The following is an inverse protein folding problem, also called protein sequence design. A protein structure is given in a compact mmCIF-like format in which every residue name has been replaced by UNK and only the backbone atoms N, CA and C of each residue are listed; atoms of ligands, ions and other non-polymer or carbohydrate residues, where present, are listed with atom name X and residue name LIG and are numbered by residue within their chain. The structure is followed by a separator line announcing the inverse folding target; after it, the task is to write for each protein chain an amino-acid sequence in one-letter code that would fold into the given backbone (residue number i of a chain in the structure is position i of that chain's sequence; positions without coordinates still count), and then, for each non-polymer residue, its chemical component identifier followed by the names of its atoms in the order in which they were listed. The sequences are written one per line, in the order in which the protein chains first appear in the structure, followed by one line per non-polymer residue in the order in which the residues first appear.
data_IF_165832750499
#
_entry.id   IF_165832750499
#
_cell.length_a   1.000
_cell.length_b   1.000
_cell.length_c   1.000
_cell.angle_alpha   90.00
_cell.angle_beta   90.00
_cell.angle_gamma   90.00
#
_symmetry.space_group_name_H-M   'P 1'
#
loop_
_entity.id
_entity.type
_entity.pdbx_description
1 polymer ?
#
# COMPACT_ATOMS: atom_id res chain seq x y z
N UNK A 1 -22.77 -10.44 -0.69
CA UNK A 1 -23.80 -10.72 -1.53
C UNK A 1 -25.16 -9.85 -1.61
N UNK A 2 -25.50 -9.16 -0.32
CA UNK A 2 -26.37 -8.37 -0.59
C UNK A 2 -26.37 -7.15 -1.44
N UNK A 3 -24.88 -6.57 -1.19
CA UNK A 3 -24.90 -5.93 -2.63
C UNK A 3 -25.39 -6.21 -4.05
N UNK A 4 -25.08 -7.18 -4.40
CA UNK A 4 -24.77 -7.75 -5.72
C UNK A 4 -26.87 -8.17 -5.79
N UNK A 5 -27.55 -8.57 -4.58
CA UNK A 5 -28.71 -9.22 -5.08
C UNK A 5 -29.43 -8.24 -4.80
N UNK A 6 -29.37 -7.00 -4.21
CA UNK A 6 -29.65 -5.22 -4.14
C UNK A 6 -29.82 -4.65 -5.38
N UNK A 7 -28.57 -4.92 -6.53
CA UNK A 7 -27.97 -4.25 -7.41
C UNK A 7 -27.67 -2.52 -7.09
N UNK A 8 -26.63 -2.70 -5.55
CA UNK A 8 -26.08 -1.16 -5.06
C UNK A 8 -24.91 -1.60 -4.85
N UNK A 9 -23.98 -0.30 -5.19
CA UNK A 9 -22.65 -0.26 -4.48
C UNK A 9 -22.54 -1.08 -3.17
N UNK A 10 -21.25 -1.52 -3.39
CA UNK A 10 -20.86 -2.03 -2.05
C UNK A 10 -21.47 -1.29 -0.50
N UNK A 11 -20.50 0.01 -0.71
CA UNK A 11 -20.18 1.20 -0.03
C UNK A 11 -21.72 2.02 -0.06
N UNK A 12 -22.45 1.64 -0.45
CA UNK A 12 -24.03 1.78 0.13
C UNK A 12 -24.50 0.92 0.92
N UNK A 13 -24.30 -0.42 1.18
CA UNK A 13 -25.01 -1.32 2.18
C UNK A 13 -24.11 -1.11 3.43
N UNK A 14 -22.74 -1.08 3.58
CA UNK A 14 -21.51 -0.59 4.08
C UNK A 14 -20.36 0.07 4.52
N UNK A 15 -20.16 1.30 4.67
CA UNK A 15 -18.87 2.01 4.27
C UNK A 15 -17.86 1.50 4.51
N UNK A 16 -16.68 1.86 3.79
CA UNK A 16 -15.42 0.78 4.36
C UNK A 16 -14.78 1.68 5.66
N UNK A 17 -14.58 2.99 5.94
CA UNK A 17 -14.93 3.46 7.29
C UNK A 17 -15.28 2.53 8.54
N UNK A 18 -16.92 2.26 8.38
CA UNK A 18 -17.22 1.52 9.15
C UNK A 18 -16.75 0.16 9.49
N UNK A 19 -16.63 -0.28 8.22
CA UNK A 19 -15.92 -1.47 8.12
C UNK A 19 -14.58 -1.79 9.22
N UNK A 20 -13.69 -0.65 8.91
CA UNK A 20 -12.39 -0.76 9.59
C UNK A 20 -12.91 0.08 11.05
N UNK A 21 -13.75 0.52 11.27
CA UNK A 21 -14.03 0.78 12.31
C UNK A 21 -14.57 -0.48 13.59
N UNK A 22 -15.38 -1.46 12.64
CA UNK A 22 -16.00 -3.02 13.30
C UNK A 22 -14.83 -3.64 13.42
N UNK A 23 -13.52 -4.03 12.58
CA UNK A 23 -12.71 -4.46 12.53
C UNK A 23 -11.59 -4.11 13.86
N UNK A 24 -11.61 -3.01 14.45
CA UNK A 24 -10.88 -2.33 15.58
C UNK A 24 -11.56 -2.74 16.35
N UNK A 25 -13.03 -2.02 16.51
CA UNK A 25 -13.27 -2.07 17.87
C UNK A 25 -13.95 -3.58 18.52
N UNK A 26 -14.06 -4.51 17.50
CA UNK A 26 -14.57 -5.51 17.85
C UNK A 26 -16.29 -6.15 18.71
N UNK A 27 -16.91 -5.47 18.31
CA UNK A 27 -18.30 -5.35 19.44
C UNK A 27 -18.48 -6.44 19.46
N UNK A 28 -18.95 -6.55 20.90
CA UNK A 28 -19.54 -8.49 21.19
C UNK A 28 -20.72 -8.20 21.34
N UNK A 29 -21.81 -7.28 21.19
CA UNK A 29 -23.04 -6.79 21.80
C UNK A 29 -23.34 -5.95 21.01
N UNK A 30 -25.00 -5.82 20.92
CA UNK A 30 -25.61 -4.77 20.50
C UNK A 30 -24.90 -3.20 20.54
N UNK A 31 -24.99 -3.08 22.24
CA UNK A 31 -24.87 -2.12 22.60
C UNK A 31 -23.22 -1.63 22.35
N UNK A 32 -22.57 -2.32 22.07
CA UNK A 32 -21.02 -1.78 21.93
C UNK A 32 -21.23 -1.54 20.38
N UNK A 33 -21.90 -2.67 19.62
CA UNK A 33 -21.80 -1.94 17.81
C UNK A 33 -22.66 -0.77 17.69
N UNK A 34 -23.94 -0.28 18.41
CA UNK A 34 -24.66 0.81 18.65
C UNK A 34 -23.81 2.17 18.42
N UNK A 35 -22.43 2.09 19.26
CA UNK A 35 -21.56 3.15 20.05
C UNK A 35 -20.49 3.61 18.20
N UNK A 36 -20.52 2.34 17.50
CA UNK A 36 -19.44 2.40 16.23
C UNK A 36 -19.69 3.34 15.75
N UNK A 37 -18.38 4.47 15.84
CA UNK A 37 -18.76 5.80 14.60
C UNK A 37 -19.09 5.21 13.05
N UNK A 38 -20.33 6.03 12.31
CA UNK A 38 -20.98 5.84 11.17
C UNK A 38 -21.41 5.05 10.99
N UNK A 39 -21.82 3.96 12.18
CA UNK A 39 -23.19 2.60 11.74
C UNK A 39 -24.61 3.42 11.43
N UNK A 40 -24.96 3.22 10.41
CA UNK A 40 -26.68 3.94 10.91
C UNK A 40 -27.24 2.91 11.58
N UNK A 41 -28.43 3.82 12.48
CA UNK A 41 -29.27 3.09 13.03
C UNK A 41 -30.13 1.59 12.21
N UNK A 42 -30.50 2.51 10.99
CA UNK A 42 -31.35 1.15 10.09
C UNK A 42 -30.67 0.09 10.09
N UNK A 43 -29.27 -0.10 9.86
CA UNK A 43 -28.02 -1.09 9.46
C UNK A 43 -28.34 -1.83 10.65
N UNK A 44 -27.93 -1.49 12.32
CA UNK A 44 -27.57 -2.00 13.25
C UNK A 44 -29.12 -2.54 13.56
N UNK A 45 -30.41 -1.87 13.80
CA UNK A 45 -32.05 -2.57 13.51
C UNK A 45 -31.76 -3.53 12.65
N UNK A 46 -31.65 -3.75 11.66
CA UNK A 46 -31.83 -4.69 10.47
C UNK A 46 -31.08 -5.51 10.71
N UNK A 47 -29.76 -5.55 10.93
CA UNK A 47 -28.47 -6.03 10.59
C UNK A 47 -27.37 -6.58 11.62
N UNK A 48 -27.62 -6.31 12.74
CA UNK A 48 -26.54 -5.86 13.98
C UNK A 48 -26.67 -7.33 14.34
N UNK A 49 -27.39 -8.34 14.24
CA UNK A 49 -27.47 -9.78 14.78
C UNK A 49 -26.33 -10.48 13.84
N UNK A 50 -26.27 -10.32 12.46
CA UNK A 50 -25.52 -10.65 11.49
C UNK A 50 -24.18 -10.25 11.58
N UNK A 51 -24.05 -8.68 11.76
CA UNK A 51 -22.75 -8.18 11.94
C UNK A 51 -22.03 -9.02 13.15
N UNK A 52 -22.42 -9.02 14.05
CA UNK A 52 -21.85 -9.36 15.45
C UNK A 52 -21.25 -11.10 15.09
N UNK A 53 -22.17 -11.84 14.70
CA UNK A 53 -22.27 -13.42 14.03
C UNK A 53 -20.72 -13.04 13.08
N UNK A 54 -20.77 -12.26 11.99
CA UNK A 54 -19.50 -12.05 11.41
C UNK A 54 -18.27 -11.89 11.87
N UNK A 55 -18.43 -10.83 12.75
CA UNK A 55 -17.14 -10.39 13.68
C UNK A 55 -17.20 -11.43 14.03
N UNK A 56 -17.83 -12.12 15.20
CA UNK A 56 -17.09 -13.11 16.00
C UNK A 56 -16.81 -14.64 15.42
N UNK A 57 -17.33 -14.77 13.60
CA UNK A 57 -16.68 -15.62 12.85
C UNK A 57 -15.09 -15.45 12.04
N UNK A 58 -14.74 -14.19 12.33
CA UNK A 58 -13.34 -13.46 11.91
C UNK A 58 -12.60 -13.64 13.18
N UNK A 59 -12.67 -13.57 14.63
CA UNK A 59 -11.79 -13.96 15.31
C UNK A 59 -11.16 -15.30 15.85
N UNK A 60 -12.01 -16.22 14.96
CA UNK A 60 -10.73 -17.57 15.05
C UNK A 60 -11.20 -17.60 13.21
N UNK A 61 -9.53 -17.26 12.83
CA UNK A 61 -9.12 -18.17 11.44
C UNK A 61 -9.17 -18.98 11.05
N UNK A 62 -10.10 -19.28 9.63
CA UNK A 62 -9.85 -20.82 9.48
C UNK A 62 -8.00 -21.58 9.13
N UNK A 63 -7.82 -22.65 8.82
CA UNK A 63 -6.40 -23.33 8.70
C UNK A 63 -5.84 -22.26 7.57
N UNK A 64 -6.61 -21.82 6.30
CA UNK A 64 -6.11 -21.47 5.27
C UNK A 64 -5.80 -19.86 5.07
N UNK A 65 -6.61 -19.08 6.35
CA UNK A 65 -6.16 -18.25 6.84
C UNK A 65 -5.16 -17.31 6.39
N UNK A 66 -4.49 -16.74 5.46
CA UNK A 66 -2.79 -16.02 5.28
C UNK A 66 -2.79 -14.36 6.08
N UNK A 67 -2.16 -14.27 6.99
CA UNK A 67 -2.38 -12.89 7.56
C UNK A 67 -1.38 -12.26 6.21
N UNK A 68 -1.54 -11.08 6.03
CA UNK A 68 -1.15 -10.38 5.47
C UNK A 68 -0.20 -9.36 6.18
N UNK A 69 0.96 -9.99 5.92
CA UNK A 69 2.39 -9.23 6.65
C UNK A 69 2.17 -7.58 6.73
N UNK A 70 2.08 -6.81 7.94
CA UNK A 70 2.49 -5.09 7.81
C UNK A 70 3.80 -5.38 7.26
N UNK A 71 3.77 -4.03 6.27
CA UNK A 71 5.00 -3.62 5.50
C UNK A 71 5.96 -2.86 6.58
N UNK A 72 7.11 -3.71 6.61
CA UNK A 72 8.34 -3.37 7.63
C UNK A 72 8.11 -2.08 7.41
N UNK A 73 8.60 -1.18 8.39
CA UNK A 73 9.55 0.37 8.42
C UNK A 73 9.73 0.42 7.51
N UNK A 74 10.49 1.12 6.75
CA UNK A 74 11.18 1.15 5.70
C UNK A 74 12.71 1.58 6.24
N UNK A 75 13.34 0.36 5.65
CA UNK A 75 14.91 0.66 6.03
C UNK A 75 15.38 2.53 5.83
N UNK A 76 15.95 2.78 7.00
CA UNK A 76 16.30 4.57 6.45
C UNK A 76 17.51 4.83 5.48
N UNK A 77 18.43 3.55 5.28
CA UNK A 77 19.29 3.64 4.41
C UNK A 77 19.02 3.46 2.90
N UNK A 78 17.86 2.35 2.85
CA UNK A 78 17.51 2.12 1.71
C UNK A 78 16.73 3.55 0.98
N UNK A 79 15.81 3.71 2.40
CA UNK A 79 14.82 5.28 1.98
C UNK A 79 15.92 6.58 1.52
N UNK A 80 17.21 6.66 2.01
CA UNK A 80 17.99 7.23 1.54
C UNK A 80 18.54 7.43 0.33
N UNK A 81 18.91 6.08 0.15
CA UNK A 81 19.31 5.67 -1.55
C UNK A 81 18.35 5.98 -2.54
N UNK A 82 17.05 5.36 -2.33
CA UNK A 82 15.95 5.78 -3.13
C UNK A 82 15.70 7.37 -3.22
N UNK A 83 15.93 7.98 -1.99
CA UNK A 83 16.08 9.41 -2.70
C UNK A 83 17.04 10.22 -3.67
N UNK A 84 18.66 9.73 -3.49
CA UNK A 84 19.74 9.77 -4.00
C UNK A 84 19.40 9.60 -5.74
N UNK A 85 18.77 8.24 -5.73
CA UNK A 85 18.23 7.94 -7.05
C UNK A 85 17.20 8.77 -7.63
N UNK A 86 16.22 8.87 -7.10
CA UNK A 86 15.34 9.80 -7.21
C UNK A 86 15.39 11.20 -7.81
N UNK A 87 16.02 12.03 -7.04
CA UNK A 87 17.37 13.34 -7.42
C UNK A 87 18.19 13.24 -8.54
N UNK A 88 18.66 12.61 -8.58
CA UNK A 88 19.52 11.91 -9.79
C UNK A 88 18.60 12.11 -10.99
N UNK A 89 17.70 10.81 -11.35
CA UNK A 89 16.85 10.89 -12.23
C UNK A 89 16.40 12.28 -12.29
N UNK A 90 15.14 13.00 -11.53
CA UNK A 90 15.53 14.31 -11.42
C UNK A 90 16.13 15.61 -12.25
N UNK A 91 17.48 15.16 -12.14
CA UNK A 91 18.16 16.41 -12.84
C UNK A 91 18.41 16.15 -14.29
N UNK A 92 18.58 14.95 -14.29
CA UNK A 92 18.51 14.29 -16.09
C UNK A 92 17.50 14.64 -16.58
N UNK A 93 16.35 14.40 -16.21
CA UNK A 93 15.03 14.30 -16.64
C UNK A 93 14.69 16.22 -16.74
N UNK A 94 15.36 16.46 -16.16
CA UNK A 94 14.81 18.33 -16.26
C UNK A 94 15.62 18.64 -17.55
N UNK A 95 17.09 18.57 -16.97
CA UNK A 95 18.10 19.06 -18.04
C UNK A 95 17.86 18.44 -19.99
N UNK A 96 17.06 17.18 -20.01
CA UNK A 96 16.58 16.52 -21.28
C UNK A 96 15.17 17.02 -21.96
N UNK A 97 14.23 17.65 -20.55
CA UNK A 97 12.86 18.14 -21.15
C UNK A 97 11.93 16.98 -20.67
N UNK A 98 12.79 16.27 -20.44
CA UNK A 98 11.50 14.93 -20.29
C UNK A 98 10.95 14.78 -18.27
N UNK A 99 9.71 14.25 -18.33
CA UNK A 99 8.72 14.18 -17.44
C UNK A 99 9.42 12.96 -16.35
N UNK A 100 9.67 13.11 -14.83
CA UNK A 100 10.13 11.59 -14.46
C UNK A 100 9.62 10.36 -14.93
N UNK A 101 8.28 10.84 -14.47
CA UNK A 101 7.06 9.74 -14.85
C UNK A 101 6.95 8.92 -16.05
N UNK A 102 7.78 9.65 -16.80
CA UNK A 102 7.66 8.62 -18.69
C UNK A 102 8.90 7.49 -18.26
N UNK A 103 9.68 8.63 -17.72
CA UNK A 103 11.38 7.08 -17.37
C UNK A 103 11.24 5.86 -16.11
N UNK A 104 10.67 6.64 -15.23
CA UNK A 104 9.99 5.50 -13.85
C UNK A 104 9.06 6.22 -12.96
N UNK A 105 8.50 4.94 -12.45
CA UNK A 105 7.97 5.42 -11.38
C UNK A 105 8.58 5.42 -9.65
N UNK A 106 8.16 6.46 -8.90
CA UNK A 106 8.88 6.03 -7.37
C UNK A 106 9.33 5.31 -7.03
N UNK A 107 8.24 4.39 -7.34
CA UNK A 107 8.52 2.69 -6.18
C UNK A 107 9.29 2.11 -7.27
N UNK A 108 9.55 1.80 -8.59
CA UNK A 108 10.22 1.38 -9.12
C UNK A 108 12.16 1.86 -9.00
N UNK A 109 12.00 3.05 -8.49
CA UNK A 109 13.18 3.34 -7.95
C UNK A 109 13.47 2.63 -6.72
N UNK A 110 12.52 2.58 -5.73
CA UNK A 110 12.60 1.96 -4.66
C UNK A 110 12.79 0.65 -4.41
N UNK A 111 12.59 0.22 -5.16
CA UNK A 111 13.04 -1.13 -5.63
C UNK A 111 13.88 -1.38 -6.02
N UNK A 112 14.23 -0.48 -6.62
CA UNK A 112 15.89 -0.76 -7.51
C UNK A 112 16.95 -0.29 -6.55
N UNK A 113 16.68 0.61 -5.35
CA UNK A 113 17.42 0.86 -3.87
C UNK A 113 17.84 -0.22 -3.51
N UNK A 114 15.97 -1.22 -3.10
CA UNK A 114 15.91 -2.02 -2.19
C UNK A 114 16.30 -3.41 -2.92
N UNK A 115 17.70 -3.32 -4.09
CA UNK A 115 18.01 -4.34 -4.32
C UNK A 115 17.34 -5.11 -5.81
N UNK A 116 16.17 -4.85 -6.22
CA UNK A 116 15.52 -5.49 -7.43
C UNK A 116 16.58 -5.25 -8.73
N UNK A 117 16.34 -6.63 -9.31
CA UNK A 117 16.77 -6.21 -10.96
C UNK A 117 16.13 -6.16 -12.07
N UNK A 118 15.15 -7.03 -12.00
CA UNK A 118 13.90 -7.13 -13.02
C UNK A 118 13.13 -5.99 -12.86
N UNK A 119 13.81 -4.79 -13.44
CA UNK A 119 13.06 -3.50 -13.63
C UNK A 119 13.28 -2.97 -14.93
N UNK A 120 12.07 -2.28 -15.46
CA UNK A 120 12.23 -1.52 -16.64
C UNK A 120 13.20 -0.27 -16.71
N UNK A 121 13.55 0.57 -15.38
CA UNK A 121 15.03 1.52 -15.48
C UNK A 121 16.35 0.90 -15.92
N UNK A 122 16.04 -0.61 -15.54
CA UNK A 122 17.35 -1.14 -16.41
C UNK A 122 17.32 -1.89 -17.41
N UNK A 123 16.20 -1.48 -18.09
CA UNK A 123 16.10 -2.22 -19.41
C UNK A 123 16.11 -0.84 -20.64
N UNK A 124 16.50 -1.86 -21.93
CA UNK A 124 16.50 -0.90 -23.05
C UNK A 124 16.83 0.63 -23.37
N UNK A 125 16.25 1.75 -23.67
CA UNK A 125 16.99 2.93 -23.54
C UNK A 125 16.92 3.76 -22.44
N UNK A 126 16.21 3.48 -21.14
CA UNK A 126 15.78 3.71 -19.90
C UNK A 126 17.34 3.34 -19.14
N UNK A 127 17.60 2.27 -19.47
CA UNK A 127 19.34 1.65 -18.73
C UNK A 127 20.54 2.49 -19.23
N UNK A 128 20.13 2.39 -20.26
CA UNK A 128 21.22 3.44 -20.93
C UNK A 128 20.90 5.36 -21.03
N UNK A 129 19.78 5.51 -21.08
CA UNK A 129 19.53 6.41 -19.99
C UNK A 129 19.79 7.27 -18.72
N UNK A 130 19.60 6.19 -18.18
CA UNK A 130 19.67 6.40 -16.52
C UNK A 130 20.11 5.50 -15.44
N UNK A 131 19.94 4.63 -16.09
CA UNK A 131 19.35 3.09 -15.11
C UNK A 131 20.87 2.32 -14.78
N UNK A 132 22.05 2.56 -15.76
CA UNK A 132 23.34 2.19 -15.14
C UNK A 132 24.25 3.57 -14.40
N UNK A 133 23.49 4.78 -14.27
CA UNK A 133 23.89 5.94 -13.42
C UNK A 133 23.56 5.62 -12.21
N UNK A 134 21.77 4.96 -12.17
CA UNK A 134 21.48 4.05 -10.77
C UNK A 134 21.89 3.62 -9.92
N UNK A 135 22.71 2.10 -11.02
CA UNK A 135 23.15 1.00 -10.52
C UNK A 135 24.15 1.75 -9.89
N UNK A 136 25.27 2.67 -10.24
CA UNK A 136 26.61 3.07 -9.64
C UNK A 136 26.01 4.07 -8.16
N UNK A 137 25.48 4.29 -7.92
CA UNK A 137 24.81 4.39 -6.96
C UNK A 137 24.56 3.64 -5.51
N UNK A 138 24.30 2.65 -6.14
CA UNK A 138 24.10 1.25 -5.83
C UNK A 138 25.15 0.54 -4.81
N UNK A 139 26.45 0.75 -5.67
CA UNK A 139 27.57 0.28 -5.29
C UNK A 139 28.35 1.09 -4.22
N UNK A 140 28.62 0.48 -3.00
CA UNK A 140 29.14 1.36 -2.29
C UNK A 140 31.09 1.49 -2.41
N UNK A 141 31.27 1.89 -3.48
CA UNK A 141 32.21 2.32 -3.91
C UNK A 141 32.68 3.94 -3.66
N UNK A 142 32.03 5.02 -3.17
CA UNK A 142 32.59 6.67 -3.41
C UNK A 142 32.21 7.27 -2.17
N UNK A 143 31.83 6.49 -1.02
CA UNK A 143 32.08 7.58 0.12
C UNK A 143 33.55 7.35 1.17
N UNK A 144 34.76 7.01 0.44
CA UNK A 144 35.91 7.23 0.73
C UNK A 144 36.58 7.74 -0.27
N UNK A 145 36.82 9.29 0.13
CA UNK A 145 38.26 9.94 0.34
C UNK A 145 38.39 11.47 -0.07
N UNK A 146 39.54 12.34 0.49
CA UNK A 146 39.52 12.84 1.59
C UNK A 146 38.80 13.69 2.29
#
# INVERSE_FOLDING_TARGET
DLARRKDRPREWMLSTDVIVELARSRPKNLQELAIVPGLEKATLKHRGKELLETIRAGESPGPDFTPISKPGKPDPDLRALGNAMWKRLGELCEREGIPTSAVAPRDEIRALAAGERDLRILSGWRRAFVGESLLALASPADISSP
#
